data_IF_042606246854
#
_entry.id   IF_042606246854
#
_cell.length_a   1.000
_cell.length_b   1.000
_cell.length_c   1.000
_cell.angle_alpha   90.00
_cell.angle_beta   90.00
_cell.angle_gamma   90.00
#
_symmetry.space_group_name_H-M   'P 1'
#
loop_
_entity.id
_entity.type
_entity.pdbx_description
1 polymer ?
#
# COMPACT_ATOMS: atom_id res chain seq x y z
N UNK A 1 -39.05 25.29 15.36
CA UNK A 1 -38.82 24.30 16.22
C UNK A 1 -39.44 22.75 15.50
N UNK A 2 -38.40 21.97 14.83
CA UNK A 2 -38.92 21.07 14.41
C UNK A 2 -39.48 19.69 16.12
N UNK A 3 -40.43 19.51 16.12
CA UNK A 3 -40.92 18.38 17.16
C UNK A 3 -40.73 17.07 16.61
N UNK A 4 -38.91 16.85 17.26
CA UNK A 4 -38.37 15.96 17.58
C UNK A 4 -39.45 14.51 18.33
N UNK A 5 -40.06 14.02 17.62
CA UNK A 5 -40.39 13.04 18.73
C UNK A 5 -39.76 11.38 19.19
N UNK A 6 -39.20 11.76 20.21
CA UNK A 6 -38.77 10.67 20.78
C UNK A 6 -38.95 9.25 21.28
N UNK A 7 -38.52 8.55 20.74
CA UNK A 7 -39.14 7.07 21.41
C UNK A 7 -39.44 7.11 22.58
N UNK A 8 -40.62 6.62 22.99
CA UNK A 8 -41.16 5.55 24.19
C UNK A 8 -40.53 4.53 25.31
N UNK A 9 -39.69 4.03 23.79
CA UNK A 9 -39.03 2.23 24.07
C UNK A 9 -37.55 2.38 24.92
N UNK A 10 -37.94 2.01 26.07
CA UNK A 10 -36.86 1.99 27.04
C UNK A 10 -35.22 1.62 26.02
N UNK A 11 -34.72 1.94 26.47
CA UNK A 11 -33.07 1.81 26.06
C UNK A 11 -32.46 0.43 26.07
N UNK A 12 -33.34 -0.04 27.29
CA UNK A 12 -32.80 -1.49 27.25
C UNK A 12 -33.47 -2.27 26.67
N UNK A 13 -35.13 -2.25 26.03
CA UNK A 13 -35.58 -2.90 24.89
C UNK A 13 -35.13 -3.49 23.75
N UNK A 14 -34.22 -2.20 23.38
CA UNK A 14 -33.89 -2.35 22.03
C UNK A 14 -32.55 -2.96 21.75
N UNK A 15 -32.92 -3.75 20.65
CA UNK A 15 -32.01 -5.14 20.23
C UNK A 15 -30.91 -4.66 19.76
N UNK A 16 -29.78 -4.76 20.18
CA UNK A 16 -28.26 -5.20 19.17
C UNK A 16 -27.98 -5.96 18.09
N UNK A 17 -28.93 -6.43 18.14
CA UNK A 17 -29.07 -7.49 16.72
C UNK A 17 -29.56 -7.15 15.14
N UNK A 18 -29.26 -7.29 14.39
CA UNK A 18 -29.90 -6.75 13.02
C UNK A 18 -29.45 -5.57 12.57
N UNK A 19 -28.47 -4.63 13.40
CA UNK A 19 -28.03 -3.01 13.01
C UNK A 19 -28.92 -2.33 13.51
N UNK A 20 -29.65 -3.25 15.13
CA UNK A 20 -30.19 -2.36 16.17
C UNK A 20 -29.46 -1.48 17.46
N UNK A 21 -28.07 -1.88 17.21
CA UNK A 21 -27.01 -1.18 17.81
C UNK A 21 -26.74 0.66 16.95
N UNK A 22 -26.94 0.43 15.95
CA UNK A 22 -26.99 1.85 15.21
C UNK A 22 -28.53 2.69 15.69
N UNK A 23 -29.55 2.27 16.00
CA UNK A 23 -30.38 2.46 16.19
C UNK A 23 -30.39 2.76 17.88
N UNK A 24 -30.06 2.01 18.92
CA UNK A 24 -29.66 2.07 20.31
C UNK A 24 -28.90 3.49 20.03
N UNK A 25 -27.64 3.92 19.61
CA UNK A 25 -26.82 4.76 19.65
C UNK A 25 -27.39 6.15 18.67
N UNK A 26 -28.49 5.76 17.83
CA UNK A 26 -29.28 7.44 17.98
C UNK A 26 -30.28 7.63 18.92
N UNK A 27 -30.99 6.42 19.41
CA UNK A 27 -31.63 7.17 20.58
C UNK A 27 -31.03 7.23 21.93
N UNK A 28 -29.83 6.94 22.39
CA UNK A 28 -28.95 7.56 23.22
C UNK A 28 -28.37 9.06 22.83
N UNK A 29 -27.98 9.12 21.80
CA UNK A 29 -27.84 10.82 21.31
C UNK A 29 -28.89 11.81 21.37
N UNK A 30 -30.24 11.07 20.88
CA UNK A 30 -31.03 11.75 21.27
C UNK A 30 -31.88 12.48 22.02
N UNK A 31 -31.79 11.47 23.13
CA UNK A 31 -32.61 11.29 24.76
C UNK A 31 -31.34 12.29 25.44
N UNK A 32 -29.64 12.44 25.09
CA UNK A 32 -29.12 12.68 25.83
C UNK A 32 -28.98 14.44 25.48
N UNK A 33 -29.13 14.56 24.27
CA UNK A 33 -29.58 16.24 23.98
C UNK A 33 -30.47 16.49 24.02
N UNK A 34 -31.83 16.10 24.32
CA UNK A 34 -33.63 16.56 24.73
C UNK A 34 -33.88 16.13 25.86
N UNK A 35 -32.87 16.43 27.18
CA UNK A 35 -33.26 16.42 27.96
C UNK A 35 -33.23 14.82 29.15
N UNK A 36 -33.02 13.91 28.55
CA UNK A 36 -33.52 12.61 28.89
C UNK A 36 -31.84 12.18 29.28
N UNK A 37 -31.23 12.69 29.68
CA UNK A 37 -29.93 12.72 29.91
C UNK A 37 -29.40 11.42 30.97
N UNK A 38 -30.37 11.38 32.26
CA UNK A 38 -30.58 10.44 33.34
C UNK A 38 -30.91 9.30 32.61
N UNK A 39 -31.67 8.95 31.74
CA UNK A 39 -32.00 7.51 30.83
C UNK A 39 -31.01 7.29 30.31
N UNK A 40 -30.23 7.69 29.52
CA UNK A 40 -28.72 7.40 28.99
C UNK A 40 -28.14 6.67 30.45
N UNK A 41 -28.27 7.29 31.55
CA UNK A 41 -27.07 7.54 32.68
C UNK A 41 -27.35 6.37 33.10
N UNK A 42 -28.13 6.21 33.32
CA UNK A 42 -28.77 4.85 33.83
C UNK A 42 -28.82 3.73 33.05
N UNK A 43 -28.65 3.70 31.98
CA UNK A 43 -28.72 2.39 30.78
C UNK A 43 -27.29 2.17 30.87
N UNK A 44 -26.42 3.13 30.51
CA UNK A 44 -24.98 2.88 30.87
C UNK A 44 -24.56 2.24 32.03
N UNK A 45 -25.08 2.76 33.10
CA UNK A 45 -24.77 2.42 34.43
C UNK A 45 -24.85 0.63 34.16
N UNK A 46 -26.24 -0.07 33.78
CA UNK A 46 -26.88 -1.13 34.11
C UNK A 46 -26.54 -2.17 32.99
N UNK A 47 -26.66 -2.11 31.75
CA UNK A 47 -26.46 -2.90 30.36
C UNK A 47 -25.48 -3.54 30.68
N UNK A 48 -25.38 -4.81 29.69
CA UNK A 48 -24.15 -5.52 29.90
C UNK A 48 -23.23 -4.80 29.35
N UNK A 49 -21.35 -5.33 28.86
CA UNK A 49 -20.51 -4.53 28.53
C UNK A 49 -20.46 -4.91 27.35
N UNK A 50 -20.49 -6.16 26.72
CA UNK A 50 -20.75 -6.14 25.43
C UNK A 50 -22.08 -5.28 24.62
N UNK A 51 -23.23 -4.99 25.02
CA UNK A 51 -23.76 -4.14 24.28
C UNK A 51 -23.13 -3.01 24.65
N UNK A 52 -22.39 -2.18 25.68
CA UNK A 52 -21.83 -1.31 26.13
C UNK A 52 -20.60 -1.06 24.36
N UNK A 53 -20.21 -2.14 24.70
CA UNK A 53 -18.93 -2.07 23.69
C UNK A 53 -19.15 -1.90 21.98
N UNK A 54 -20.11 -2.78 21.44
CA UNK A 54 -21.14 -2.80 20.46
C UNK A 54 -21.60 -1.08 20.27
N UNK A 55 -22.06 -0.53 21.07
CA UNK A 55 -22.91 0.78 20.85
C UNK A 55 -21.59 1.61 20.40
N UNK A 56 -20.56 1.56 21.25
CA UNK A 56 -19.03 2.43 20.47
C UNK A 56 -18.66 2.40 19.42
N UNK A 57 -19.17 1.44 18.54
CA UNK A 57 -18.43 0.90 17.60
C UNK A 57 -19.49 1.66 16.03
N UNK A 58 -20.87 2.13 16.62
CA UNK A 58 -21.53 2.74 15.52
C UNK A 58 -20.85 4.25 15.10
N UNK A 59 -21.21 4.14 13.56
CA UNK A 59 -19.98 5.20 12.58
C UNK A 59 -21.03 6.21 12.29
N UNK A 60 -22.57 6.04 12.74
CA UNK A 60 -23.50 7.06 12.44
C UNK A 60 -22.52 8.71 12.97
N UNK A 61 -22.85 9.91 12.09
CA UNK A 61 -22.46 10.89 12.56
C UNK A 61 -23.70 11.64 13.07
N UNK A 62 -24.70 11.11 13.00
CA UNK A 62 -25.52 11.76 14.47
C UNK A 62 -25.06 11.25 15.40
N UNK A 63 -24.01 10.26 16.01
CA UNK A 63 -23.54 9.87 17.70
C UNK A 63 -23.37 11.64 18.06
N UNK A 64 -23.80 11.62 19.05
CA UNK A 64 -23.66 13.01 19.86
C UNK A 64 -22.04 12.85 20.55
N UNK A 65 -21.13 11.97 20.84
CA UNK A 65 -19.82 11.93 21.66
C UNK A 65 -19.39 11.96 20.29
N UNK A 66 -19.66 11.63 18.82
CA UNK A 66 -18.61 11.57 17.73
C UNK A 66 -18.12 13.18 17.35
N UNK A 67 -19.35 13.50 17.26
CA UNK A 67 -19.44 15.06 16.73
C UNK A 67 -18.89 16.17 18.06
N UNK A 68 -18.89 15.83 18.83
CA UNK A 68 -18.73 17.04 19.83
C UNK A 68 -17.13 16.60 20.93
N UNK A 69 -16.30 17.17 21.41
CA UNK A 69 -15.22 16.68 22.27
C UNK A 69 -15.87 17.04 24.09
N UNK A 70 -16.54 17.61 24.37
CA UNK A 70 -17.08 17.75 25.34
C UNK A 70 -18.23 16.87 25.96
N UNK A 71 -18.53 16.51 24.73
CA UNK A 71 -19.69 15.69 24.85
C UNK A 71 -18.78 13.83 24.81
N UNK A 72 -18.11 14.27 23.97
CA UNK A 72 -17.23 12.54 24.40
C UNK A 72 -17.01 12.40 25.61
N UNK A 73 -16.12 13.73 26.30
CA UNK A 73 -15.53 13.33 27.49
C UNK A 73 -16.25 13.17 28.40
N UNK A 74 -17.79 13.48 28.52
CA UNK A 74 -18.80 13.00 29.25
C UNK A 74 -18.96 11.44 29.30
N UNK A 75 -19.17 10.99 27.95
CA UNK A 75 -19.40 9.57 27.74
C UNK A 75 -18.02 8.82 27.83
N UNK A 76 -17.39 8.89 28.02
CA UNK A 76 -15.72 8.31 28.16
C UNK A 76 -16.10 8.68 29.75
N UNK A 77 -16.24 9.50 30.79
CA UNK A 77 -16.26 9.01 32.49
C UNK A 77 -17.07 8.10 32.62
N UNK A 78 -18.55 8.15 31.94
CA UNK A 78 -19.59 7.07 31.89
C UNK A 78 -19.07 5.78 31.76
N UNK A 79 -18.54 5.52 30.03
CA UNK A 79 -17.86 4.06 29.73
C UNK A 79 -16.93 3.49 30.93
N UNK A 80 -16.09 4.43 30.64
CA UNK A 80 -14.72 4.02 31.02
C UNK A 80 -14.85 3.77 32.45
N UNK A 81 -15.51 4.17 33.31
CA UNK A 81 -15.31 3.29 34.75
C UNK A 81 -16.24 1.87 34.34
N UNK A 82 -16.71 1.29 33.74
CA UNK A 82 -17.13 -0.58 32.76
C UNK A 82 -15.68 -0.61 32.24
N UNK A 83 -14.74 -0.45 31.92
CA UNK A 83 -13.59 -0.59 30.85
C UNK A 83 -13.95 -0.32 29.61
N UNK A 84 -14.97 0.40 29.33
CA UNK A 84 -15.34 0.91 27.70
C UNK A 84 -14.98 1.99 27.24
N UNK A 85 -14.18 2.75 26.09
CA UNK A 85 -13.99 4.08 25.89
C UNK A 85 -14.80 4.02 24.34
N UNK A 86 -15.87 4.60 24.04
CA UNK A 86 -16.33 4.77 22.82
C UNK A 86 -15.24 5.82 21.98
N UNK A 87 -15.41 5.27 20.39
CA UNK A 87 -14.30 6.16 19.34
C UNK A 87 -15.24 7.24 19.62
N UNK A 88 -14.73 8.75 18.73
CA UNK A 88 -14.97 9.64 18.87
C UNK A 88 -14.53 10.72 19.42
N UNK A 89 -13.59 12.06 17.97
CA UNK A 89 -13.80 13.42 18.79
C UNK A 89 -12.08 12.75 19.88
N UNK A 90 -11.36 12.07 19.49
CA UNK A 90 -10.39 11.73 20.03
C UNK A 90 -9.60 11.94 19.03
N UNK A 91 -9.55 12.86 18.55
CA UNK A 91 -8.49 13.17 17.37
C UNK A 91 -7.60 14.24 18.12
N UNK A 92 -6.36 13.98 17.58
CA UNK A 92 -4.94 14.45 18.49
C UNK A 92 -4.91 16.05 18.47
N UNK A 93 -6.10 16.55 17.83
CA UNK A 93 -6.39 17.74 17.84
C UNK A 93 -7.00 18.47 19.21
N UNK A 94 -7.75 17.38 19.75
CA UNK A 94 -8.58 17.54 21.19
C UNK A 94 -8.00 16.99 22.35
N UNK A 95 -6.62 16.37 22.22
CA UNK A 95 -5.68 15.85 23.44
C UNK A 95 -5.06 17.10 23.58
N UNK A 96 -4.94 17.20 25.40
CA UNK A 96 -4.14 17.88 26.08
C UNK A 96 -3.59 17.20 27.42
N UNK A 97 -2.63 17.78 28.27
CA UNK A 97 -1.98 16.64 29.57
C UNK A 97 -2.88 16.61 30.32
N UNK A 98 -3.63 17.57 30.27
CA UNK A 98 -5.23 17.53 31.11
C UNK A 98 -6.12 16.28 30.73
N UNK A 99 -6.48 15.94 29.52
CA UNK A 99 -6.93 14.86 29.19
C UNK A 99 -6.43 13.47 28.91
N UNK A 100 -5.07 13.78 28.76
CA UNK A 100 -3.63 12.39 29.02
C UNK A 100 -3.89 11.97 30.67
N UNK A 101 -3.51 13.19 31.90
CA UNK A 101 -3.49 12.58 33.07
C UNK A 101 -5.46 12.23 33.24
N UNK A 102 -6.38 12.35 33.31
CA UNK A 102 -7.80 11.83 33.15
C UNK A 102 -7.57 10.31 32.93
N UNK A 103 -7.47 10.23 31.56
CA UNK A 103 -7.65 8.82 31.07
C UNK A 103 -6.92 7.97 31.32
N UNK A 104 -5.65 8.53 31.72
CA UNK A 104 -4.77 7.86 32.29
C UNK A 104 -5.07 7.24 33.93
N UNK A 105 -5.90 8.18 34.83
CA UNK A 105 -6.51 7.92 35.90
C UNK A 105 -7.69 7.48 36.09
N UNK A 106 -8.27 7.33 34.80
CA UNK A 106 -9.62 6.17 34.53
C UNK A 106 -9.03 5.10 34.54
N UNK A 107 -8.15 4.43 33.78
CA UNK A 107 -7.30 3.20 33.64
C UNK A 107 -6.72 2.92 35.11
N UNK A 108 -5.98 3.52 35.81
CA UNK A 108 -5.90 3.02 36.83
C UNK A 108 -6.59 2.86 37.67
N UNK A 109 -7.75 3.77 37.73
CA UNK A 109 -8.96 3.39 38.52
C UNK A 109 -9.76 2.00 38.60
N UNK A 110 -9.83 1.49 37.35
CA UNK A 110 -10.21 0.56 36.65
C UNK A 110 -9.52 -0.82 37.27
N UNK A 111 -8.13 -1.06 37.18
CA UNK A 111 -7.01 -1.68 37.86
C UNK A 111 -7.21 -2.00 39.27
N UNK A 112 -7.47 -1.11 39.96
CA UNK A 112 -7.29 -0.42 41.54
C UNK A 112 -9.06 -1.44 41.94
N UNK A 113 -10.36 -0.72 41.32
CA UNK A 113 -11.37 -1.41 41.37
C UNK A 113 -11.42 -3.07 41.06
N UNK A 114 -10.20 -3.45 40.11
CA UNK A 114 -11.04 -5.07 40.09
C UNK A 114 -10.14 -6.03 41.48
N UNK A 115 -8.92 -5.22 42.29
CA UNK A 115 -8.66 -5.69 43.36
C UNK A 115 -7.93 -6.98 43.30
N UNK A 116 -8.15 -8.33 43.64
CA UNK A 116 -7.85 -9.41 43.39
C UNK A 116 -8.36 -10.19 42.78
N UNK A 117 -9.36 -9.86 42.14
CA UNK A 117 -10.10 -10.79 41.57
C UNK A 117 -9.27 -10.56 39.91
N UNK A 118 -9.15 -12.11 39.69
CA UNK A 118 -8.28 -12.70 38.43
C UNK A 118 -9.07 -11.83 37.17
N UNK A 119 -10.17 -12.27 37.02
CA UNK A 119 -11.00 -11.89 35.96
C UNK A 119 -10.77 -10.66 35.22
N UNK A 120 -11.56 -10.09 36.59
CA UNK A 120 -11.51 -8.44 36.39
C UNK A 120 -10.36 -7.79 36.25
N UNK A 121 -9.03 -8.16 36.98
CA UNK A 121 -7.71 -7.57 37.03
C UNK A 121 -7.25 -8.40 35.26
N UNK A 122 -7.78 -9.29 34.73
CA UNK A 122 -7.51 -9.46 33.07
C UNK A 122 -7.91 -7.90 32.26
N UNK A 123 -9.17 -7.87 32.66
CA UNK A 123 -10.01 -7.14 31.76
C UNK A 123 -9.79 -5.86 32.09
N UNK A 124 -9.46 -5.51 33.35
CA UNK A 124 -8.86 -4.08 33.25
C UNK A 124 -7.52 -3.62 32.98
N UNK A 125 -6.62 -4.87 32.53
CA UNK A 125 -5.16 -4.45 32.10
C UNK A 125 -5.27 -4.13 31.06
N UNK A 126 -6.41 -5.18 30.12
CA UNK A 126 -7.05 -5.28 29.11
C UNK A 126 -7.35 -3.69 28.37
N UNK A 127 -8.24 -2.97 29.30
CA UNK A 127 -8.61 -1.66 29.01
C UNK A 127 -7.82 -0.96 29.09
N UNK A 128 -7.10 -0.48 29.86
CA UNK A 128 -5.58 0.08 29.92
C UNK A 128 -4.64 -0.59 28.89
N UNK A 129 -4.60 -1.33 28.06
CA UNK A 129 -3.08 -1.34 26.98
C UNK A 129 -3.95 -1.36 25.77
N UNK A 130 -5.42 -1.46 25.51
CA UNK A 130 -5.63 -1.51 24.18
C UNK A 130 -6.63 -0.19 24.19
N UNK A 131 -7.22 0.66 25.19
CA UNK A 131 -7.98 1.65 25.29
C UNK A 131 -7.12 2.89 25.74
N UNK A 132 -6.92 3.01 26.83
CA UNK A 132 -6.09 4.17 27.49
C UNK A 132 -4.72 4.71 27.11
N UNK A 133 -3.51 3.23 26.63
CA UNK A 133 -2.66 3.92 26.57
C UNK A 133 -2.51 4.30 24.97
N UNK A 134 -3.45 3.94 23.90
CA UNK A 134 -3.90 4.60 22.50
C UNK A 134 -4.06 5.97 22.40
N UNK A 135 -4.20 6.62 23.82
CA UNK A 135 -5.14 8.02 23.83
C UNK A 135 -3.96 8.84 24.65
N UNK A 136 -3.16 8.06 25.45
CA UNK A 136 -1.94 9.32 26.17
C UNK A 136 -1.44 10.34 25.62
N UNK A 137 -0.99 9.92 24.12
CA UNK A 137 -0.28 11.17 23.60
C UNK A 137 -1.14 12.34 22.96
N UNK A 138 -0.48 13.14 23.31
CA UNK A 138 -0.79 14.83 22.71
C UNK A 138 0.04 15.49 22.29
N UNK A 139 -0.35 16.48 21.14
CA UNK A 139 0.82 17.74 21.24
C UNK A 139 0.96 18.09 21.96
N UNK A 140 2.74 18.02 21.96
CA UNK A 140 4.06 19.09 22.67
C UNK A 140 4.39 17.98 23.94
N UNK A 141 3.65 16.91 24.29
CA UNK A 141 4.17 15.91 25.03
C UNK A 141 5.73 15.84 25.67
N UNK A 142 6.09 16.08 26.66
CA UNK A 142 7.89 15.62 26.86
C UNK A 142 7.94 14.38 26.56
N UNK A 143 9.45 14.36 25.81
CA UNK A 143 10.25 13.39 25.48
C UNK A 143 9.97 12.10 26.77
N UNK A 144 10.45 12.57 27.87
CA UNK A 144 10.32 11.52 28.96
C UNK A 144 9.47 11.62 29.58
N UNK A 145 8.13 11.99 28.96
CA UNK A 145 6.82 11.29 29.84
C UNK A 145 6.44 10.43 28.91
N UNK A 146 6.49 10.66 27.56
CA UNK A 146 6.35 9.40 26.44
C UNK A 146 7.10 8.07 26.87
N UNK A 147 8.48 8.65 27.24
CA UNK A 147 9.41 7.23 27.53
C UNK A 147 8.76 6.40 28.62
N UNK A 148 8.01 7.20 29.84
CA UNK A 148 7.93 6.75 30.92
C UNK A 148 6.71 6.15 30.56
N UNK A 149 5.64 6.24 29.46
CA UNK A 149 4.53 6.04 29.57
C UNK A 149 4.69 4.46 29.12
N UNK A 150 5.56 4.62 27.90
CA UNK A 150 6.02 3.50 26.80
C UNK A 150 7.13 2.24 28.07
N UNK A 151 7.54 2.58 29.08
CA UNK A 151 8.18 1.50 29.83
C UNK A 151 6.79 1.06 30.61
N UNK A 152 5.93 2.06 31.45
CA UNK A 152 4.85 1.56 32.15
C UNK A 152 4.09 0.67 31.42
N UNK A 153 4.00 0.96 30.31
CA UNK A 153 3.01 0.14 29.20
C UNK A 153 3.22 -2.04 29.04
N UNK A 154 5.09 -1.31 28.96
CA UNK A 154 6.08 -2.83 29.03
C UNK A 154 5.74 -3.55 30.59
N UNK A 155 5.61 -3.03 31.36
CA UNK A 155 5.57 -3.46 32.59
C UNK A 155 4.73 -4.21 32.82
N UNK A 156 3.43 -3.33 32.45
CA UNK A 156 1.60 -4.14 32.41
C UNK A 156 1.31 -4.55 31.53
N UNK A 157 1.96 -5.21 30.42
CA UNK A 157 1.86 -6.58 29.83
C UNK A 157 2.45 -7.50 30.39
N UNK A 158 3.71 -7.37 30.98
CA UNK A 158 4.35 -8.11 31.63
C UNK A 158 3.60 -9.07 33.10
N UNK A 159 3.09 -8.14 33.61
CA UNK A 159 2.02 -8.44 34.69
C UNK A 159 0.55 -8.67 33.99
N UNK A 160 0.23 -8.68 32.62
CA UNK A 160 -1.06 -9.45 32.37
C UNK A 160 -0.55 -10.53 31.71
N UNK A 161 0.95 -10.88 31.86
CA UNK A 161 1.71 -12.54 31.41
C UNK A 161 1.09 -12.44 29.90
N UNK A 162 1.59 -11.44 29.30
CA UNK A 162 1.64 -11.19 27.89
C UNK A 162 2.60 -11.32 27.28
N UNK A 163 3.12 -12.18 26.52
CA UNK A 163 4.40 -12.69 25.87
C UNK A 163 4.79 -11.66 24.95
N UNK A 164 6.63 -10.97 25.16
CA UNK A 164 7.11 -10.02 24.55
C UNK A 164 6.97 -10.35 22.66
N UNK A 165 6.48 -10.98 22.12
CA UNK A 165 6.48 -11.29 21.10
C UNK A 165 4.86 -11.29 20.45
N UNK A 166 4.12 -12.08 22.02
CA UNK A 166 2.60 -11.47 21.54
C UNK A 166 1.77 -10.09 20.67
N UNK A 167 1.43 -10.61 19.17
CA UNK A 167 0.81 -9.64 18.62
C UNK A 167 -0.73 -9.34 19.35
N UNK A 168 -1.24 -8.34 20.47
CA UNK A 168 -1.75 -7.71 20.98
C UNK A 168 -2.83 -6.53 20.10
N UNK A 169 -3.78 -6.17 20.34
CA UNK A 169 -4.75 -4.94 19.62
C UNK A 169 -3.63 -3.63 20.78
N UNK A 170 -2.62 -3.81 21.30
CA UNK A 170 -2.58 -2.91 22.40
C UNK A 170 -1.40 -2.05 21.37
N UNK A 171 -2.01 -0.78 21.00
CA UNK A 171 -0.91 -0.16 19.68
C UNK A 171 -0.36 1.11 20.53
N UNK A 172 1.14 1.20 20.64
CA UNK A 172 1.68 2.25 20.98
C UNK A 172 2.21 3.80 20.19
N UNK A 173 1.77 2.93 18.51
CA UNK A 173 1.59 3.88 17.57
C UNK A 173 1.50 5.38 17.77
N UNK A 174 0.60 5.85 18.79
CA UNK A 174 0.18 7.25 18.55
C UNK A 174 1.60 7.82 19.95
N UNK A 175 2.09 7.52 20.86
CA UNK A 175 3.00 7.51 21.31
C UNK A 175 4.51 7.48 20.70
N UNK A 176 4.59 6.64 20.27
CA UNK A 176 5.85 6.49 19.44
C UNK A 176 5.83 7.65 18.55
N UNK A 177 5.01 8.30 17.76
CA UNK A 177 4.88 9.42 16.49
C UNK A 177 5.60 10.72 17.45
N UNK A 178 5.56 10.50 19.09
CA UNK A 178 5.75 11.66 19.40
C UNK A 178 7.26 12.07 19.53
N UNK A 179 8.13 11.04 19.42
CA UNK A 179 9.67 10.96 19.64
C UNK A 179 9.98 10.97 18.12
N UNK A 180 10.71 12.05 18.03
CA UNK A 180 11.29 13.24 16.33
C UNK A 180 12.75 12.46 16.29
N UNK A 181 13.17 11.70 17.85
CA UNK A 181 14.59 11.51 17.59
C UNK A 181 14.80 9.63 16.75
N UNK A 182 15.69 9.65 16.23
CA UNK A 182 15.33 8.21 15.46
C UNK A 182 16.19 7.20 16.96
N UNK A 183 17.47 7.82 17.29
CA UNK A 183 17.76 7.14 18.71
C UNK A 183 16.60 6.52 19.91
N UNK A 184 15.42 7.28 20.27
CA UNK A 184 14.43 6.94 20.68
C UNK A 184 13.85 6.03 20.39
N UNK A 185 13.46 5.53 19.17
CA UNK A 185 12.84 4.50 18.32
C UNK A 185 13.60 3.36 18.63
N UNK A 186 15.04 3.23 18.16
CA UNK A 186 16.13 2.50 17.52
C UNK A 186 15.91 1.82 19.29
N UNK A 187 16.04 2.19 20.55
CA UNK A 187 16.26 2.00 21.62
C UNK A 187 14.89 1.50 22.19
N UNK A 188 13.48 1.94 22.14
CA UNK A 188 12.52 1.28 22.47
C UNK A 188 12.39 0.03 21.86
N UNK A 189 12.93 -0.02 20.55
CA UNK A 189 12.81 -1.34 19.49
C UNK A 189 13.86 -2.83 19.80
N UNK A 190 14.92 -2.03 20.90
CA UNK A 190 15.47 -2.67 21.59
C UNK A 190 15.38 -3.55 22.57
N UNK A 191 13.85 -3.45 23.21
CA UNK A 191 13.55 -3.87 24.36
C UNK A 191 12.69 -5.15 23.93
N UNK A 192 11.62 -5.35 22.74
CA UNK A 192 10.96 -6.27 23.09
C UNK A 192 10.28 -6.43 21.52
N UNK A 193 10.10 -7.63 20.99
CA UNK A 193 9.58 -7.51 18.99
C UNK A 193 8.88 -7.34 19.27
N UNK A 194 7.71 -6.92 19.88
CA UNK A 194 6.29 -6.42 20.08
C UNK A 194 6.86 -4.71 20.10
N UNK A 195 7.60 -4.32 20.56
CA UNK A 195 7.86 -2.62 20.01
C UNK A 195 8.80 -2.46 18.90
N UNK A 196 9.51 -3.31 19.01
CA UNK A 196 10.30 -3.56 17.55
C UNK A 196 9.35 -2.93 16.23
N UNK A 197 8.70 -3.80 16.48
CA UNK A 197 7.34 -3.68 14.88
C UNK A 197 6.66 -2.73 14.95
N UNK A 198 6.61 -1.62 16.12
CA UNK A 198 5.77 -0.64 16.17
C UNK A 198 6.63 0.91 16.25
N UNK A 199 7.83 0.43 16.44
CA UNK A 199 8.93 1.66 16.50
C UNK A 199 9.27 1.80 14.72
N UNK A 200 9.33 0.20 14.18
CA UNK A 200 10.16 0.59 12.95
C UNK A 200 8.95 1.20 11.60
N UNK A 201 7.74 0.90 12.36
CA UNK A 201 6.40 1.43 11.62
C UNK A 201 5.95 2.81 11.62
N UNK A 202 5.93 3.40 13.10
CA UNK A 202 6.09 4.57 13.31
C UNK A 202 7.69 5.73 12.63
N UNK A 203 8.51 4.71 12.58
CA UNK A 203 9.40 5.70 12.32
C UNK A 203 9.72 5.88 10.30
N UNK A 204 8.91 4.92 9.86
CA UNK A 204 8.87 4.14 8.44
C UNK A 204 7.84 5.21 7.79
N UNK A 205 6.94 5.61 9.11
CA UNK A 205 5.52 6.93 8.47
C UNK A 205 6.69 8.16 8.45
N UNK A 206 6.77 8.43 9.86
CA UNK A 206 7.60 9.65 9.82
C UNK A 206 8.46 10.28 9.23
N UNK A 207 8.92 9.03 8.32
CA UNK A 207 10.29 9.48 7.50
C UNK A 207 10.54 9.12 6.27
N UNK A 208 9.13 9.33 5.60
CA UNK A 208 8.61 9.47 4.27
C UNK A 208 9.14 10.47 3.23
N UNK A 209 9.28 11.05 3.98
CA UNK A 209 9.91 12.73 3.24
C UNK A 209 11.89 12.53 2.85
N UNK A 210 12.17 11.92 4.04
CA UNK A 210 13.83 11.39 3.21
C UNK A 210 13.72 10.59 2.09
N UNK A 211 14.78 10.90 0.99
CA UNK A 211 15.49 9.33 -0.04
C UNK A 211 15.31 8.09 0.97
N UNK A 212 15.24 7.23 0.21
CA UNK A 212 15.14 5.78 0.41
C UNK A 212 16.83 5.39 0.95
N UNK A 213 18.18 6.35 0.43
CA UNK A 213 19.10 6.03 1.06
C UNK A 213 19.25 6.86 2.40
N UNK A 214 18.56 7.98 2.82
CA UNK A 214 18.61 8.63 3.88
C UNK A 214 17.70 7.75 4.60
N UNK A 215 16.70 7.36 4.53
CA UNK A 215 15.75 7.10 5.50
C UNK A 215 15.90 5.75 6.65
N UNK A 216 16.84 4.99 6.21
CA UNK A 216 17.09 3.74 6.71
C UNK A 216 18.50 3.78 7.53
N UNK A 217 19.36 5.06 7.06
CA UNK A 217 20.59 5.36 7.69
C UNK A 217 21.03 4.81 9.07
N UNK A 218 20.20 6.01 10.03
CA UNK A 218 20.01 5.98 11.38
C UNK A 218 20.22 4.47 12.16
N UNK A 219 19.24 3.58 11.03
CA UNK A 219 18.51 1.98 11.86
C UNK A 219 19.84 1.15 11.65
N UNK A 220 20.90 1.64 10.81
CA UNK A 220 22.05 0.84 10.26
C UNK A 220 22.97 -0.04 11.21
N UNK A 221 22.82 0.34 12.47
CA UNK A 221 23.49 0.34 13.09
C UNK A 221 23.11 -1.31 14.08
N UNK A 222 21.50 -0.71 14.68
CA UNK A 222 20.97 -1.41 15.14
C UNK A 222 20.48 -2.97 14.45
N UNK A 223 20.21 -2.88 13.08
CA UNK A 223 20.15 -4.07 12.09
C UNK A 223 21.66 -5.10 11.91
N UNK A 224 22.61 -4.27 11.93
CA UNK A 224 23.86 -5.13 12.01
C UNK A 224 24.32 -5.38 13.18
N UNK A 225 23.58 -5.49 14.58
CA UNK A 225 24.25 -6.13 15.86
C UNK A 225 22.78 -6.95 15.90
N UNK A 226 21.53 -7.45 15.22
CA UNK A 226 20.35 -7.68 15.33
C UNK A 226 19.94 -8.10 13.85
N UNK A 227 20.47 -8.99 13.17
CA UNK A 227 20.70 -9.27 11.80
C UNK A 227 19.43 -10.17 11.40
N UNK A 228 18.96 -10.87 12.43
CA UNK A 228 17.59 -11.67 12.80
C UNK A 228 16.12 -10.75 12.53
N UNK A 229 16.47 -9.51 13.24
CA UNK A 229 15.28 -8.67 12.82
C UNK A 229 15.31 -8.06 11.43
N UNK A 230 16.10 -8.12 10.34
CA UNK A 230 16.02 -7.54 9.42
C UNK A 230 15.59 -8.76 8.38
N UNK A 231 16.25 -9.98 8.65
CA UNK A 231 15.50 -11.76 7.87
C UNK A 231 14.27 -11.65 8.43
N UNK A 232 13.49 -10.94 9.59
CA UNK A 232 11.91 -11.00 9.54
C UNK A 232 11.09 -10.46 9.21
N UNK A 233 11.70 -9.24 9.12
CA UNK A 233 11.26 -7.72 8.95
C UNK A 233 11.37 -6.85 7.56
N UNK A 234 12.27 -7.73 6.62
CA UNK A 234 12.86 -6.94 5.61
C UNK A 234 12.16 -6.25 4.44
N UNK A 235 10.54 -7.01 4.42
CA UNK A 235 9.90 -5.98 3.96
C UNK A 235 8.89 -4.93 4.29
N UNK A 236 8.98 -4.39 5.65
CA UNK A 236 9.03 -3.27 6.46
C UNK A 236 9.97 -2.02 6.27
N UNK A 237 11.15 -2.30 6.07
CA UNK A 237 12.20 -1.77 5.83
C UNK A 237 12.89 -1.43 4.15
N UNK A 238 12.68 -2.50 3.51
CA UNK A 238 12.48 -2.46 2.07
C UNK A 238 14.28 -1.44 1.84
N UNK A 239 15.49 -1.16 2.94
CA UNK A 239 16.12 -1.03 2.43
C UNK A 239 17.59 -1.13 1.67
N UNK A 240 17.91 -0.87 0.19
CA UNK A 240 19.17 -1.88 -0.82
C UNK A 240 20.18 -1.75 0.11
N UNK A 241 20.68 -0.89 0.78
CA UNK A 241 21.94 -1.01 1.41
C UNK A 241 22.05 -2.18 2.80
N UNK A 242 21.19 -1.99 3.63
CA UNK A 242 20.86 -3.34 4.67
C UNK A 242 20.59 -4.38 4.01
N UNK A 243 19.94 -4.19 3.26
CA UNK A 243 19.66 -5.82 2.35
C UNK A 243 21.10 -6.47 1.46
N UNK A 244 21.56 -5.92 0.81
CA UNK A 244 22.69 -5.99 0.19
C UNK A 244 23.79 -6.47 1.20
N UNK A 245 24.49 -5.54 2.13
CA UNK A 245 25.06 -6.00 3.42
C UNK A 245 24.97 -7.48 4.02
N UNK A 246 23.34 -7.28 4.06
CA UNK A 246 22.48 -8.82 4.79
C UNK A 246 22.85 -9.98 3.83
N UNK A 247 22.58 -10.10 2.55
CA UNK A 247 22.49 -10.71 1.27
C UNK A 247 23.97 -11.79 1.51
N UNK A 248 25.19 -11.73 1.92
CA UNK A 248 25.98 -12.90 1.48
C UNK A 248 25.82 -14.11 2.66
N UNK A 249 25.09 -13.53 3.90
CA UNK A 249 25.06 -14.33 4.95
C UNK A 249 23.43 -14.84 4.96
N UNK A 250 23.25 -14.77 4.29
CA UNK A 250 21.46 -15.23 4.64
C UNK A 250 21.49 -16.50 3.50
N UNK A 251 20.35 -17.54 3.57
CA UNK A 251 19.85 -18.93 2.78
C UNK A 251 19.38 -18.18 1.49
N UNK A 252 19.63 -19.07 0.27
CA UNK A 252 18.81 -18.77 -0.86
C UNK A 252 17.56 -18.43 -1.16
N UNK A 253 16.88 -18.95 -0.05
CA UNK A 253 15.16 -18.69 0.09
C UNK A 253 15.18 -17.59 0.64
N UNK A 254 16.08 -16.88 1.83
CA UNK A 254 15.93 -15.81 2.24
C UNK A 254 16.52 -14.28 1.48
N UNK A 255 17.22 -14.64 0.83
CA UNK A 255 18.00 -14.08 -0.52
C UNK A 255 16.48 -13.44 -1.29
N UNK A 256 15.97 -14.59 -2.13
CA UNK A 256 15.17 -15.11 -2.97
C UNK A 256 13.61 -13.85 -2.36
N UNK A 257 13.32 -13.91 -1.23
CA UNK A 257 12.17 -12.59 -0.38
C UNK A 257 12.86 -11.18 -0.49
N UNK A 258 14.20 -11.47 -0.27
CA UNK A 258 14.52 -9.76 -0.19
C UNK A 258 15.30 -9.27 -1.36
N UNK A 259 15.14 -10.03 -2.77
CA UNK A 259 15.04 -9.78 -3.59
C UNK A 259 13.26 -8.93 -4.35
N UNK A 260 12.61 -10.13 -3.60
CA UNK A 260 11.15 -9.26 -3.90
C UNK A 260 10.83 -8.30 -3.18
N UNK A 261 11.44 -8.14 -2.35
CA UNK A 261 11.22 -6.39 -1.24
C UNK A 261 11.82 -5.65 -2.22
N UNK A 262 12.75 -6.16 -2.24
CA UNK A 262 13.74 -4.79 -3.16
C UNK A 262 12.97 -4.44 -4.59
N UNK A 263 12.77 -5.68 -5.36
CA UNK A 263 11.72 -4.95 -6.77
C UNK A 263 10.28 -4.53 -5.97
N UNK A 264 9.76 -4.95 -5.26
CA UNK A 264 7.89 -4.54 -5.06
C UNK A 264 8.31 -2.83 -4.14
N UNK A 265 9.41 -2.67 -3.60
CA UNK A 265 9.77 -1.31 -2.93
C UNK A 265 10.40 -0.01 -4.14
N UNK A 266 10.67 -0.49 -5.12
CA UNK A 266 11.10 0.31 -6.24
C UNK A 266 10.60 1.35 -6.93
N UNK A 267 10.91 2.37 -6.93
CA UNK A 267 10.09 3.67 -7.64
C UNK A 267 9.99 3.61 -8.80
N UNK A 268 8.49 3.96 -9.10
CA UNK A 268 7.96 4.09 -10.33
C UNK A 268 8.63 5.19 -11.49
N UNK A 269 8.93 6.09 -10.68
CA UNK A 269 9.49 7.73 -11.62
C UNK A 269 11.09 7.58 -10.88
N UNK A 270 11.60 7.84 -12.28
CA UNK A 270 12.65 8.55 -12.70
C UNK A 270 13.19 9.50 -11.35
N UNK A 271 14.75 8.93 -10.65
CA UNK A 271 15.14 9.74 -9.73
C UNK A 271 16.43 9.00 -8.80
N UNK A 272 16.86 9.61 -8.04
CA UNK A 272 17.97 9.29 -7.19
C UNK A 272 18.20 7.83 -5.96
N UNK A 273 16.59 7.77 -5.80
CA UNK A 273 16.06 6.48 -5.29
C UNK A 273 16.27 5.54 -6.12
N UNK A 274 15.66 5.67 -7.27
CA UNK A 274 16.18 4.35 -8.60
C UNK A 274 16.84 3.97 -8.87
N UNK A 275 18.31 4.58 -9.08
CA UNK A 275 19.32 4.20 -8.94
C UNK A 275 20.01 3.53 -7.88
N UNK A 276 19.63 4.03 -6.46
CA UNK A 276 19.84 3.33 -5.55
C UNK A 276 19.34 1.82 -5.24
N UNK A 277 18.11 1.83 -5.94
CA UNK A 277 17.53 -0.05 -5.75
C UNK A 277 17.86 -0.53 -7.24
N UNK A 278 18.44 0.23 -8.09
CA UNK A 278 18.94 -0.68 -9.55
C UNK A 278 20.39 -1.05 -8.72
N UNK A 279 21.48 -0.82 -8.83
CA UNK A 279 22.49 -0.68 -7.89
C UNK A 279 22.51 -2.26 -7.43
N UNK A 280 21.66 -2.17 -6.56
CA UNK A 280 21.35 -3.32 -5.74
C UNK A 280 20.90 -4.78 -6.28
N UNK A 281 19.59 -4.20 -7.56
CA UNK A 281 19.41 -5.66 -8.11
C UNK A 281 20.38 -5.61 -9.38
N UNK A 282 21.05 -4.90 -9.62
CA UNK A 282 22.20 -5.42 -10.69
C UNK A 282 23.45 -6.22 -10.52
N UNK A 283 23.54 -6.14 -8.81
CA UNK A 283 24.28 -7.00 -8.33
C UNK A 283 24.33 -8.31 -7.69
N UNK A 284 22.58 -8.30 -7.93
CA UNK A 284 21.54 -9.20 -7.45
C UNK A 284 21.77 -10.58 -8.67
N UNK A 285 21.29 -9.83 -9.86
CA UNK A 285 21.08 -10.24 -11.24
C UNK A 285 22.93 -10.93 -11.51
N UNK A 286 23.88 -9.61 -11.16
CA UNK A 286 24.91 -10.29 -11.88
C UNK A 286 25.37 -11.47 -10.67
N UNK A 287 25.40 -11.71 -9.49
CA UNK A 287 25.70 -12.62 -8.81
C UNK A 287 25.03 -14.43 -9.36
N UNK A 288 23.43 -14.51 -9.55
CA UNK A 288 23.13 -15.49 -10.07
C UNK A 288 22.07 -15.54 -11.70
N UNK A 289 22.77 -14.83 -12.37
CA UNK A 289 21.56 -14.85 -13.82
C UNK A 289 20.89 -15.88 -14.17
N UNK A 290 21.38 -16.11 -13.96
CA UNK A 290 19.80 -18.25 -14.31
C UNK A 290 19.43 -18.01 -13.46
N UNK A 291 19.36 -18.41 -12.22
CA UNK A 291 18.48 -18.03 -10.83
C UNK A 291 17.17 -17.00 -11.52
N UNK A 292 17.90 -15.70 -11.57
CA UNK A 292 16.71 -14.86 -11.95
C UNK A 292 16.38 -14.42 -12.66
N UNK A 293 16.98 -15.16 -14.08
CA UNK A 293 15.99 -15.61 -15.19
C UNK A 293 14.81 -16.62 -14.75
N UNK A 294 15.45 -17.55 -14.22
CA UNK A 294 14.70 -18.48 -14.24
C UNK A 294 13.26 -18.39 -13.65
N UNK A 295 13.27 -17.31 -12.24
CA UNK A 295 12.38 -16.34 -11.58
C UNK A 295 11.50 -15.61 -12.15
N UNK A 296 12.35 -15.26 -13.23
CA UNK A 296 11.32 -13.99 -14.01
C UNK A 296 10.27 -15.19 -15.46
N UNK A 297 10.76 -16.20 -15.69
CA UNK A 297 10.14 -16.65 -16.48
C UNK A 297 8.86 -17.72 -15.56
N UNK A 298 9.04 -18.10 -14.44
CA UNK A 298 8.31 -18.56 -13.67
C UNK A 298 7.35 -17.38 -12.62
N UNK A 299 7.59 -15.77 -13.25
CA UNK A 299 6.33 -15.09 -12.68
C UNK A 299 6.39 -14.72 -11.33
N UNK A 300 7.42 -15.27 -10.58
CA UNK A 300 7.66 -15.12 -9.43
C UNK A 300 8.34 -13.52 -8.88
N UNK A 301 8.68 -13.28 -10.22
CA UNK A 301 8.96 -11.15 -10.22
C UNK A 301 7.85 -10.84 -11.15
N UNK A 302 7.88 -9.60 -10.63
CA UNK A 302 6.75 -8.68 -11.67
C UNK A 302 8.32 -7.76 -12.27
N UNK A 303 7.91 -7.98 -14.16
CA UNK A 303 8.09 -7.25 -15.16
C UNK A 303 7.67 -6.12 -14.72
N UNK A 304 8.37 -4.66 -14.33
CA UNK A 304 8.18 -3.50 -14.55
C UNK A 304 9.10 -2.73 -15.47
N UNK A 305 8.84 -1.45 -15.83
CA UNK A 305 9.57 -0.50 -16.86
C UNK A 305 10.32 -0.64 -16.38
N UNK A 306 11.27 0.03 -15.23
CA UNK A 306 12.54 0.20 -14.17
C UNK A 306 13.37 -1.26 -14.97
N UNK A 307 12.68 -2.41 -14.23
CA UNK A 307 13.64 -3.50 -14.22
C UNK A 307 13.85 -4.07 -15.73
N UNK A 308 12.61 -4.05 -16.28
CA UNK A 308 13.18 -4.35 -18.08
C UNK A 308 14.38 -3.09 -18.86
N UNK A 309 14.38 -1.73 -18.33
CA UNK A 309 14.93 -0.77 -18.44
C UNK A 309 16.79 -1.06 -18.67
N UNK A 310 16.71 -1.45 -17.13
CA UNK A 310 17.89 -2.17 -16.63
C UNK A 310 18.25 -3.27 -16.91
N UNK A 311 17.62 -4.25 -17.18
CA UNK A 311 18.12 -5.41 -17.96
C UNK A 311 18.80 -4.92 -19.31
N UNK A 312 17.76 -4.36 -20.22
CA UNK A 312 18.28 -3.91 -21.17
C UNK A 312 19.58 -2.87 -21.48
N UNK A 313 19.68 -1.93 -20.72
CA UNK A 313 20.53 -1.46 -20.66
C UNK A 313 22.29 -1.77 -20.13
N UNK A 314 22.05 -3.25 -19.21
CA UNK A 314 23.16 -4.11 -18.44
C UNK A 314 23.66 -5.04 -19.24
N UNK A 315 22.58 -5.56 -20.68
CA UNK A 315 22.72 -5.84 -21.50
C UNK A 315 23.03 -7.71 -21.16
N UNK A 316 22.39 -8.16 -19.97
CA UNK A 316 22.24 -9.18 -19.02
C UNK A 316 21.81 -10.66 -19.95
N UNK A 317 22.94 -11.12 -20.75
CA UNK A 317 22.41 -12.57 -22.08
C UNK A 317 21.85 -13.67 -21.44
N UNK A 318 21.43 -13.98 -20.46
CA UNK A 318 20.52 -14.78 -19.78
C UNK A 318 19.01 -14.47 -19.42
N UNK A 319 18.99 -12.47 -19.03
CA UNK A 319 17.32 -12.54 -18.96
C UNK A 319 16.86 -11.79 -20.52
N UNK A 320 17.61 -11.28 -21.19
CA UNK A 320 17.56 -10.39 -22.61
C UNK A 320 16.39 -11.45 -23.33
N UNK A 321 16.45 -12.67 -23.51
CA UNK A 321 15.42 -13.59 -24.30
C UNK A 321 14.02 -13.24 -23.80
N UNK A 322 13.93 -13.11 -22.31
CA UNK A 322 12.94 -13.40 -21.76
C UNK A 322 11.74 -12.47 -21.87
N UNK A 323 12.92 -10.72 -21.75
CA UNK A 323 12.05 -9.05 -22.12
C UNK A 323 11.26 -9.68 -22.68
N UNK A 324 11.00 -10.06 -24.13
CA UNK A 324 10.09 -9.29 -25.08
C UNK A 324 8.98 -10.83 -24.75
N UNK A 325 8.76 -11.75 -24.61
CA UNK A 325 7.79 -12.39 -24.00
C UNK A 325 7.03 -12.35 -23.14
N UNK A 326 8.16 -11.85 -21.68
CA UNK A 326 7.30 -11.46 -20.58
C UNK A 326 6.63 -9.89 -20.47
N UNK A 327 7.07 -9.02 -21.61
CA UNK A 327 6.45 -7.48 -22.06
C UNK A 327 5.15 -8.08 -22.88
N UNK A 328 5.09 -9.26 -23.65
CA UNK A 328 4.03 -9.37 -24.47
C UNK A 328 2.97 -10.07 -23.19
N UNK A 329 3.19 -10.50 -22.42
CA UNK A 329 2.00 -11.12 -21.28
C UNK A 329 1.73 -9.99 -20.40
N UNK A 330 2.28 -8.90 -20.71
CA UNK A 330 1.65 -7.73 -19.64
C UNK A 330 0.97 -6.89 -19.86
N UNK A 331 -0.51 -7.65 -20.10
CA UNK A 331 -1.71 -7.16 -20.05
C UNK A 331 -2.09 -5.68 -19.89
N UNK A 332 -2.29 -5.36 -18.33
CA UNK A 332 -2.31 -3.89 -18.04
C UNK A 332 -1.41 -3.24 -17.86
N UNK A 333 0.16 -3.19 -18.23
CA UNK A 333 1.51 -2.37 -17.75
C UNK A 333 1.82 -2.02 -19.14
N UNK A 334 1.86 -2.40 -20.20
CA UNK A 334 2.44 -1.76 -21.59
C UNK A 334 3.00 -0.54 -21.76
N UNK A 335 2.06 0.85 -21.38
CA UNK A 335 2.70 1.99 -20.79
C UNK A 335 3.78 1.98 -20.39
N UNK A 336 3.94 1.12 -19.17
CA UNK A 336 5.30 1.59 -18.51
C UNK A 336 6.34 0.80 -18.98
N UNK A 337 6.00 -0.28 -20.13
CA UNK A 337 7.05 -0.93 -20.50
C UNK A 337 7.06 -0.47 -22.18
N UNK A 338 6.62 0.56 -22.72
CA UNK A 338 6.40 1.43 -23.98
C UNK A 338 8.28 1.77 -23.84
N UNK A 339 9.37 2.45 -23.63
CA UNK A 339 10.77 2.76 -23.48
C UNK A 339 11.67 1.27 -23.79
N UNK A 340 11.52 -0.26 -22.93
CA UNK A 340 11.66 -0.85 -23.03
C UNK A 340 11.61 -1.88 -24.39
N UNK A 341 10.28 -2.22 -24.41
CA UNK A 341 9.47 -2.64 -26.01
C UNK A 341 10.19 -1.69 -27.34
N UNK A 342 10.03 -0.41 -27.34
CA UNK A 342 10.53 0.66 -28.76
C UNK A 342 12.23 -0.21 -28.42
N UNK A 343 13.06 -0.16 -27.75
CA UNK A 343 14.61 -0.87 -27.41
C UNK A 343 14.33 -1.86 -28.16
N UNK A 344 13.69 -2.90 -28.10
CA UNK A 344 13.78 -4.13 -28.22
C UNK A 344 13.74 -4.48 -29.28
N UNK A 345 12.32 -3.86 -29.70
CA UNK A 345 11.99 -4.13 -31.13
C UNK A 345 13.10 -3.27 -32.53
N UNK A 346 13.42 -1.94 -31.99
CA UNK A 346 14.30 -1.18 -32.40
C UNK A 346 16.05 -2.67 -32.84
N UNK A 347 16.21 -3.06 -32.30
CA UNK A 347 17.07 -4.02 -32.40
C UNK A 347 16.84 -5.22 -33.12
N UNK A 348 15.52 -6.03 -32.79
CA UNK A 348 15.17 -7.29 -33.22
C UNK A 348 13.80 -6.96 -34.12
N UNK A 349 13.37 -6.55 -34.92
CA UNK A 349 11.79 -5.94 -35.58
C UNK A 349 11.48 -7.35 -35.76
N UNK A 350 11.88 -8.82 -36.32
CA UNK A 350 11.21 -9.72 -36.07
C UNK A 350 10.62 -10.47 -35.37
N UNK A 351 10.76 -9.97 -33.76
CA UNK A 351 10.59 -10.58 -32.58
C UNK A 351 8.90 -10.56 -32.74
N UNK A 352 8.67 -9.11 -33.30
CA UNK A 352 7.08 -9.26 -33.04
C UNK A 352 6.33 -10.22 -33.82
N UNK A 353 6.49 -11.17 -34.30
CA UNK A 353 6.47 -12.03 -35.38
C UNK A 353 6.14 -13.20 -34.05
N UNK A 354 6.36 -13.24 -33.10
CA UNK A 354 6.46 -14.15 -31.82
C UNK A 354 5.51 -13.28 -30.86
N UNK A 355 5.12 -12.66 -30.59
CA UNK A 355 4.46 -12.11 -29.87
C UNK A 355 2.72 -12.39 -29.74
N UNK A 356 2.10 -12.00 -28.84
CA UNK A 356 1.14 -13.00 -28.36
C UNK A 356 -0.18 -11.82 -29.08
N UNK A 357 -1.03 -12.77 -29.84
CA UNK A 357 -2.12 -12.01 -30.43
C UNK A 357 -2.95 -11.35 -29.85
N UNK A 358 -3.08 -11.55 -28.64
CA UNK A 358 -3.92 -10.76 -27.44
C UNK A 358 -3.23 -9.37 -26.59
N UNK A 359 -2.17 -9.78 -27.62
CA UNK A 359 -1.42 -8.38 -26.48
C UNK A 359 -1.06 -7.74 -27.73
N UNK A 360 -0.24 -7.61 -29.13
CA UNK A 360 0.17 -6.85 -30.44
C UNK A 360 -0.87 -5.83 -30.46
N UNK A 361 -1.96 -5.85 -30.82
CA UNK A 361 -2.73 -4.52 -30.58
C UNK A 361 -2.21 -3.34 -29.72
N UNK A 362 -2.03 -3.70 -28.49
CA UNK A 362 -1.34 -2.99 -27.84
C UNK A 362 -0.01 -2.05 -27.45
N UNK A 363 0.79 -3.52 -27.99
CA UNK A 363 2.19 -3.51 -28.21
C UNK A 363 2.08 -2.00 -29.41
N UNK A 364 1.59 -2.60 -30.23
CA UNK A 364 1.94 -1.79 -31.38
C UNK A 364 1.28 0.28 -31.49
N UNK A 365 0.58 0.20 -30.40
CA UNK A 365 -0.25 1.31 -30.07
C UNK A 365 1.04 2.29 -29.51
N UNK A 366 1.54 1.49 -28.69
CA UNK A 366 2.62 2.03 -27.94
C UNK A 366 4.18 2.73 -28.37
N UNK A 367 4.30 1.26 -29.68
CA UNK A 367 5.97 2.26 -30.50
C UNK A 367 5.45 3.86 -30.99
N UNK A 368 7.05 4.07 -31.22
CA UNK A 368 7.10 5.51 -31.42
C UNK A 368 7.65 5.17 -32.95
N UNK A 369 7.36 6.14 -34.09
CA UNK A 369 7.47 6.32 -35.07
C UNK A 369 8.64 5.73 -36.22
N UNK A 370 9.59 5.68 -35.48
CA UNK A 370 11.08 4.86 -35.85
C UNK A 370 10.99 3.44 -35.97
N UNK A 371 10.71 3.24 -34.28
CA UNK A 371 10.63 1.86 -34.54
C UNK A 371 9.38 0.95 -35.50
N UNK A 372 8.14 1.93 -35.66
CA UNK A 372 6.85 1.40 -36.25
C UNK A 372 7.23 1.29 -37.87
N UNK A 373 8.16 2.13 -37.91
CA UNK A 373 8.44 2.10 -39.79
C UNK A 373 9.13 0.42 -39.66
N UNK A 374 10.12 0.49 -38.64
CA UNK A 374 11.49 -0.98 -38.92
C UNK A 374 10.68 -2.12 -38.52
N UNK A 375 9.00 -2.04 -38.53
CA UNK A 375 8.66 -3.16 -38.18
C UNK A 375 7.46 -3.45 -38.68
N UNK A 376 7.45 -2.55 -39.87
CA UNK A 376 6.14 -2.81 -41.16
C UNK A 376 6.68 -4.26 -41.71
N UNK A 377 7.67 -4.80 -42.31
CA UNK A 377 7.89 -6.39 -42.87
C UNK A 377 6.74 -7.19 -41.71
N UNK A 378 8.04 -6.97 -40.54
CA UNK A 378 6.61 -8.24 -39.65
C UNK A 378 5.13 -8.04 -39.77
N UNK A 379 4.95 -6.59 -39.37
CA UNK A 379 3.43 -6.68 -39.81
C UNK A 379 2.40 -7.37 -40.91
N UNK A 380 3.38 -6.76 -42.05
CA UNK A 380 2.64 -7.19 -43.29
C UNK A 380 2.79 -8.95 -42.99
N UNK A 381 3.32 -9.72 -42.52
CA UNK A 381 3.52 -11.30 -42.68
C UNK A 381 2.15 -11.41 -41.51
N UNK A 382 1.96 -10.69 -40.42
CA UNK A 382 1.14 -11.18 -39.77
C UNK A 382 -0.67 -10.57 -40.02
N UNK A 383 -0.53 -9.64 -40.79
CA UNK A 383 -1.80 -9.32 -41.19
C UNK A 383 -2.30 -10.35 -42.85
N UNK A 384 -1.11 -10.32 -43.60
CA UNK A 384 -1.28 -11.73 -44.65
C UNK A 384 -1.43 -12.44 -44.17
N UNK A 385 -1.36 -13.35 -43.09
CA UNK A 385 -1.55 -14.50 -42.26
C UNK A 385 -2.73 -13.99 -41.78
N UNK A 386 -3.84 -13.40 -42.24
CA UNK A 386 -5.34 -13.16 -41.11
C UNK A 386 -4.63 -12.73 -39.82
N UNK A 387 -4.54 -11.64 -39.66
CA UNK A 387 -4.30 -11.22 -38.19
C UNK A 387 -5.89 -10.43 -38.31
N UNK A 388 -6.08 -10.70 -36.72
CA UNK A 388 -7.47 -10.22 -35.94
C UNK A 388 -7.36 -8.45 -36.81
N UNK A 389 -9.01 -8.50 -36.82
CA UNK A 389 -9.76 -7.16 -36.62
C UNK A 389 -9.24 -6.37 -35.82
N UNK A 390 -8.64 -6.32 -34.53
CA UNK A 390 -8.00 -5.53 -33.47
C UNK A 390 -6.92 -5.35 -33.74
N UNK A 391 -5.79 -6.34 -34.42
CA UNK A 391 -4.62 -5.86 -34.41
C UNK A 391 -4.54 -5.12 -35.59
N UNK A 392 -4.87 -5.38 -36.73
CA UNK A 392 -5.34 -4.32 -38.27
C UNK A 392 -5.86 -3.17 -37.95
N UNK A 393 -6.83 -3.00 -36.94
CA UNK A 393 -7.27 -1.75 -36.27
C UNK A 393 -6.29 -0.73 -35.81
N UNK A 394 -5.00 -1.31 -34.38
CA UNK A 394 -4.53 -1.06 -33.94
C UNK A 394 -2.97 -0.41 -34.79
N UNK A 395 -2.83 -1.10 -36.18
CA UNK A 395 -1.87 -0.73 -37.27
C UNK A 395 -2.60 0.41 -37.87
N UNK A 396 -3.79 0.26 -38.43
CA UNK A 396 -4.07 1.62 -39.20
C UNK A 396 -3.97 2.71 -37.96
N UNK A 397 -4.61 2.77 -36.73
CA UNK A 397 -4.02 3.81 -35.64
C UNK A 397 -2.92 4.11 -35.69
N UNK A 398 -1.96 2.87 -35.49
CA UNK A 398 -0.57 3.26 -35.51
C UNK A 398 0.22 4.31 -36.29
N UNK A 399 -0.44 3.72 -37.69
CA UNK A 399 0.07 4.12 -38.99
C UNK A 399 0.02 5.51 -39.17
N UNK A 400 -0.99 5.99 -38.66
CA UNK A 400 -0.84 7.61 -38.70
C UNK A 400 0.07 8.56 -38.53
N UNK A 401 1.31 8.27 -37.41
CA UNK A 401 2.50 8.43 -37.17
C UNK A 401 3.64 8.70 -37.67
N UNK A 402 3.08 7.79 -39.37
CA UNK A 402 4.14 7.57 -40.16
C UNK A 402 3.73 8.40 -41.39
N UNK A 403 4.74 8.95 -42.34
CA UNK A 403 4.82 9.60 -43.48
C UNK A 403 4.10 8.69 -44.50
N UNK A 404 3.15 9.24 -45.67
CA UNK A 404 2.47 8.77 -46.71
C UNK A 404 3.37 7.77 -47.72
N UNK A 405 5.18 9.01 -47.59
CA UNK A 405 5.64 8.24 -48.44
C UNK A 405 6.51 6.31 -47.37
N UNK A 406 6.59 6.39 -46.22
CA UNK A 406 6.69 5.12 -45.30
C UNK A 406 6.09 4.02 -46.00
N UNK A 407 4.52 4.42 -45.80
CA UNK A 407 3.59 3.27 -46.12
C UNK A 407 3.74 2.88 -47.58
N UNK A 408 4.52 3.94 -48.36
CA UNK A 408 4.51 3.47 -49.85
C UNK A 408 5.51 2.93 -50.19
N UNK A 409 6.52 2.67 -49.45
CA UNK A 409 7.89 1.96 -49.19
C UNK A 409 8.01 0.60 -48.73
N UNK A 410 6.77 0.46 -47.99
CA UNK A 410 6.61 -1.02 -47.41
C UNK A 410 5.35 -1.38 -48.25
N UNK A 411 5.68 -1.22 -49.78
CA UNK A 411 5.22 -2.17 -50.85
C UNK A 411 3.57 -2.61 -50.35
N UNK A 412 2.66 -2.35 -49.58
CA UNK A 412 1.37 -3.34 -49.15
C UNK A 412 1.02 -3.10 -50.20
N UNK A 413 0.18 -1.71 -50.95
CA UNK A 413 -1.15 -1.74 -52.21
C UNK A 413 -0.79 -2.58 -53.04
N UNK A 414 0.83 -2.75 -53.58
CA UNK A 414 1.21 -3.66 -54.38
C UNK A 414 1.66 -4.96 -54.44
N UNK A 415 1.23 -5.73 -53.26
CA UNK A 415 1.30 -7.08 -52.59
C UNK A 415 -0.02 -7.86 -53.32
N UNK A 416 0.07 -9.21 -53.73
CA UNK A 416 -0.74 -9.99 -54.45
C UNK A 416 -1.76 -10.33 -53.11
N UNK A 417 -1.65 -10.32 -51.69
CA UNK A 417 -2.14 -10.17 -50.99
C UNK A 417 -3.44 -9.60 -50.78
N UNK A 418 -4.55 -9.90 -50.38
CA UNK A 418 -6.03 -9.52 -50.66
C UNK A 418 -6.10 -8.80 -49.08
N UNK A 419 -5.53 -9.05 -47.69
CA UNK A 419 -5.40 -8.61 -46.99
C UNK A 419 -4.58 -7.75 -46.68
N UNK A 420 -3.26 -7.20 -46.96
CA UNK A 420 -2.21 -6.72 -46.75
C UNK A 420 -2.78 -5.56 -47.66
N UNK A 421 -3.44 -5.15 -48.97
CA UNK A 421 -3.64 -4.32 -49.50
C UNK A 421 -5.33 -4.03 -49.09
N UNK A 422 -6.26 -4.42 -47.87
CA UNK A 422 -7.45 -3.83 -47.69
C UNK A 422 -6.74 -3.00 -46.52
N UNK A 423 -5.59 -3.92 -45.54
CA UNK A 423 -5.32 -2.62 -44.51
C UNK A 423 -4.28 -1.79 -45.20
N UNK A 424 -3.57 -1.61 -46.08
CA UNK A 424 -3.27 -0.68 -46.63
C UNK A 424 -3.75 0.79 -47.11
N UNK A 425 -4.88 -0.11 -47.43
CA UNK A 425 -6.24 1.19 -48.20
C UNK A 425 -6.89 1.52 -47.17
N UNK A 426 -7.28 1.11 -45.83
CA UNK A 426 -7.62 1.62 -44.61
C UNK A 426 -6.77 2.64 -43.84
N UNK A 427 -5.43 2.45 -43.70
CA UNK A 427 -4.37 3.45 -43.28
C UNK A 427 -4.44 4.74 -44.20
N UNK A 428 -4.43 4.15 -45.70
CA UNK A 428 -4.25 5.45 -45.96
C UNK A 428 -5.46 6.76 -46.44
N UNK A 429 -6.89 5.61 -45.99
CA UNK A 429 -8.35 6.71 -46.14
C UNK A 429 -8.34 7.27 -44.02
N UNK A 430 -8.03 6.18 -43.91
CA UNK A 430 -7.51 7.44 -42.20
C UNK A 430 -6.36 7.87 -42.15
N UNK A 431 -6.04 8.39 -42.79
CA UNK A 431 -4.71 8.92 -42.54
C UNK A 431 -4.47 10.44 -42.23
N UNK A 432 -4.05 11.52 -41.75
CA UNK A 432 -4.10 12.83 -41.47
C UNK A 432 -3.37 13.38 -42.71
N UNK A 433 -2.64 13.63 -43.59
CA UNK A 433 -1.90 13.91 -44.83
C UNK A 433 -3.18 13.34 -45.90
N UNK A 434 -4.24 13.88 -46.41
CA UNK A 434 -4.96 13.35 -46.65
C UNK A 434 -4.45 13.65 -48.41
N UNK A 435 -3.83 14.70 -48.85
CA UNK A 435 -2.92 14.64 -50.00
C UNK A 435 -2.07 13.72 -50.96
N UNK A 436 -1.29 13.39 -50.09
CA UNK A 436 -0.59 12.17 -50.15
C UNK A 436 -1.10 11.24 -50.12
N UNK A 437 -1.82 10.96 -49.18
CA UNK A 437 -2.87 9.86 -48.88
C UNK A 437 -3.39 9.51 -50.42
N UNK A 438 -4.26 10.27 -51.01
CA UNK A 438 -4.85 10.17 -52.04
C UNK A 438 -4.34 10.14 -53.23
N UNK A 439 -2.89 10.72 -53.32
CA UNK A 439 -1.92 10.42 -54.40
C UNK A 439 -1.39 9.13 -54.60
N UNK A 440 -1.53 8.38 -53.83
CA UNK A 440 -0.95 7.02 -53.70
C UNK A 440 -2.33 6.00 -54.45
N UNK A 441 -3.13 5.97 -53.66
CA UNK A 441 -4.69 5.49 -53.65
C UNK A 441 -4.81 5.66 -55.14
N UNK A 442 -4.92 6.78 -55.83
CA UNK A 442 -5.04 7.19 -57.12
C UNK A 442 -4.08 5.82 -58.00
N UNK A 443 -3.17 5.63 -57.62
CA UNK A 443 -1.59 4.80 -58.78
C UNK A 443 -2.37 3.36 -58.75
N UNK A 444 -3.40 2.40 -57.99
CA UNK A 444 -3.70 1.36 -57.71
C UNK A 444 -5.03 1.18 -57.48
#
# INVERSE_FOLDING_TARGET
MNDITLSATPLLEISIYNGGHDELAREISERFQNGRAQEVVDFIAECDVYTLGIVGFARRASCVWRQDASMWRTFARLTGKRGVLWGGADDFIYRDAAFSEEIHAMGRQCIASAGADPLALAAAREFMLSCVTSRLSYPGIARDEVLALIEAHLALRREAGIEDDANGQSSLGPLLECLSDPADLIAVAGKTEHFFRQAVWAYGQGSKQYSARQRWLPWHDFFRQHPGYLDRHHERVADPALIMRRWPHVTPALRWKMTQTLLSAMPYSAGDDQDYFFDAIDCIIRHDQASFAGNLRKRTVRLDGGLASLIWREQYPQLLPELFPLIMCARHSLDTLSAPLNFILASEPALLLTGRDDSLPRAIAVLNTEVLRGVLPALATLIGNGASAALRAAVVEAAKKLEPADIADAGWLGSGDENLRAACREILLAHPDQAGASALLSRY
#
